data_IF_877763243281
#
_entry.id   IF_877763243281
#
_cell.length_a   1.000
_cell.length_b   1.000
_cell.length_c   1.000
_cell.angle_alpha   90.00
_cell.angle_beta   90.00
_cell.angle_gamma   90.00
#
_symmetry.space_group_name_H-M   'P 1'
#
loop_
_entity.id
_entity.type
_entity.pdbx_description
1 polymer ?
#
# COMPACT_ATOMS: atom_id res chain seq x y z
N UNK A 1 12.81 17.89 -16.74
CA UNK A 1 12.49 16.65 -16.61
C UNK A 1 13.93 15.37 -16.58
N UNK A 2 14.60 15.15 -16.94
CA UNK A 2 15.47 14.27 -16.65
C UNK A 2 15.99 13.97 -15.02
N UNK A 3 16.10 15.14 -14.49
CA UNK A 3 16.83 15.67 -13.38
C UNK A 3 15.24 15.01 -11.99
N UNK A 4 14.92 15.18 -12.24
CA UNK A 4 13.32 15.11 -11.53
C UNK A 4 13.17 13.46 -11.85
N UNK A 5 13.26 12.75 -12.97
CA UNK A 5 12.71 11.08 -12.97
C UNK A 5 14.03 10.51 -12.10
N UNK A 6 15.05 11.43 -12.27
CA UNK A 6 15.99 10.42 -11.54
C UNK A 6 15.82 10.50 -9.76
N UNK A 7 15.64 12.00 -9.76
CA UNK A 7 14.78 11.80 -7.87
C UNK A 7 13.89 10.74 -8.11
N UNK A 8 12.85 10.79 -8.57
CA UNK A 8 11.96 10.03 -8.95
C UNK A 8 12.26 8.56 -8.41
N UNK A 9 13.46 8.16 -9.22
CA UNK A 9 13.78 6.83 -9.21
C UNK A 9 14.66 6.54 -7.66
N UNK A 10 15.27 7.19 -7.50
CA UNK A 10 16.29 7.23 -6.31
C UNK A 10 15.24 7.29 -5.00
N UNK A 11 13.85 7.98 -4.95
CA UNK A 11 12.84 7.99 -4.17
C UNK A 11 12.27 6.31 -4.19
N UNK A 12 11.64 6.20 -4.94
CA UNK A 12 11.30 4.74 -5.15
C UNK A 12 11.59 3.33 -4.64
N UNK A 13 12.91 3.38 -4.89
CA UNK A 13 14.18 2.62 -4.48
C UNK A 13 14.02 2.73 -2.85
N UNK A 14 14.22 3.81 -2.52
CA UNK A 14 14.12 4.07 -0.95
C UNK A 14 12.60 3.65 -0.34
N UNK A 15 11.92 4.14 -0.92
CA UNK A 15 10.69 3.37 -0.21
C UNK A 15 10.12 1.87 -0.34
N UNK A 16 10.96 1.28 -1.64
CA UNK A 16 10.56 -0.27 -1.88
C UNK A 16 11.67 -0.62 -0.85
N UNK A 17 12.91 -0.19 -0.52
CA UNK A 17 13.81 -0.71 0.31
C UNK A 17 13.49 -0.57 1.89
N UNK A 18 12.47 0.53 2.16
CA UNK A 18 12.19 0.74 3.57
C UNK A 18 10.95 0.04 3.81
N UNK A 19 10.09 0.11 2.96
CA UNK A 19 8.59 -1.16 3.49
C UNK A 19 9.18 -2.43 3.38
N UNK A 20 9.77 -3.04 2.48
CA UNK A 20 10.59 -4.39 2.84
C UNK A 20 11.22 -4.87 3.77
N UNK A 21 11.74 -3.97 4.69
CA UNK A 21 12.75 -3.71 6.02
C UNK A 21 11.82 -3.55 7.00
N UNK A 22 11.26 -2.82 6.55
CA UNK A 22 9.70 -2.94 8.06
C UNK A 22 9.01 -4.27 7.99
N UNK A 23 8.43 -4.65 6.73
CA UNK A 23 8.12 -5.92 6.78
C UNK A 23 8.98 -7.00 7.15
N UNK A 24 10.21 -7.23 6.72
CA UNK A 24 11.36 -8.56 7.42
C UNK A 24 11.52 -8.38 8.93
N UNK A 25 12.04 -6.72 9.28
CA UNK A 25 11.72 -6.57 11.04
C UNK A 25 10.66 -7.20 11.82
N UNK A 26 9.35 -6.44 10.94
CA UNK A 26 7.92 -6.71 12.01
C UNK A 26 7.59 -8.40 11.77
N UNK A 27 7.97 -8.52 10.46
CA UNK A 27 7.53 -10.31 10.39
C UNK A 27 8.27 -11.10 11.73
N UNK A 28 9.98 -10.66 12.32
CA UNK A 28 10.60 -11.33 12.88
C UNK A 28 9.93 -11.59 14.78
N UNK A 29 9.58 -9.99 14.53
CA UNK A 29 9.23 -9.88 16.05
C UNK A 29 8.02 -10.53 16.02
N UNK A 30 7.08 -10.71 15.54
CA UNK A 30 5.84 -11.34 15.62
C UNK A 30 5.58 -12.71 15.44
N UNK A 31 6.51 -13.05 15.38
CA UNK A 31 7.56 -14.68 15.36
C UNK A 31 6.83 -15.29 13.88
N UNK A 32 6.67 -15.01 13.18
CA UNK A 32 6.92 -15.04 11.46
C UNK A 32 5.99 -14.65 11.06
N UNK A 33 5.72 -14.86 9.67
CA UNK A 33 4.30 -14.93 8.58
C UNK A 33 3.18 -15.76 8.82
N UNK A 34 3.60 -16.52 9.36
CA UNK A 34 2.47 -18.02 9.43
C UNK A 34 1.60 -17.38 10.77
N UNK A 35 2.25 -17.10 11.97
CA UNK A 35 1.79 -16.56 13.08
C UNK A 35 0.94 -14.96 13.00
N UNK A 36 1.33 -14.18 12.03
CA UNK A 36 1.00 -12.88 12.02
C UNK A 36 -0.37 -13.10 10.68
N UNK A 37 -0.39 -14.30 9.86
CA UNK A 37 -1.67 -14.50 8.75
C UNK A 37 -2.47 -15.36 9.72
N UNK A 38 -2.36 -16.24 10.96
CA UNK A 38 -2.73 -16.86 11.57
C UNK A 38 -3.89 -15.53 12.60
N UNK A 39 -3.21 -14.96 13.28
CA UNK A 39 -3.90 -13.79 13.96
C UNK A 39 -4.97 -13.15 13.48
N UNK A 40 -4.24 -12.46 12.52
CA UNK A 40 -4.79 -11.56 11.41
C UNK A 40 -6.34 -12.44 10.67
N UNK A 41 -6.14 -13.20 10.28
CA UNK A 41 -7.61 -14.27 10.32
C UNK A 41 -8.14 -14.28 11.04
N UNK A 42 -7.69 -14.69 12.59
CA UNK A 42 -8.93 -14.57 13.72
C UNK A 42 -9.23 -13.60 13.92
N UNK A 43 -8.81 -12.60 13.71
CA UNK A 43 -9.36 -11.07 13.57
C UNK A 43 -10.15 -10.71 12.95
N UNK A 44 -11.16 -11.11 12.17
CA UNK A 44 -11.91 -10.70 10.90
C UNK A 44 -11.12 -9.80 9.93
N UNK A 45 -9.51 -9.28 10.64
CA UNK A 45 -9.28 -8.69 9.29
C UNK A 45 -8.57 -8.82 7.75
N UNK A 46 -8.99 -10.09 7.65
CA UNK A 46 -8.74 -10.31 6.01
C UNK A 46 -10.16 -10.91 5.62
N UNK A 47 -10.78 -9.89 5.19
CA UNK A 47 -12.25 -10.06 4.37
C UNK A 47 -11.75 -10.20 2.88
N UNK A 48 -11.68 -10.76 1.67
CA UNK A 48 -11.59 -10.93 0.15
C UNK A 48 -13.21 -10.75 -0.59
N UNK A 49 -14.33 -11.26 0.73
CA UNK A 49 -15.46 -11.50 -0.38
C UNK A 49 -16.52 -10.55 0.09
N UNK A 50 -16.27 -9.04 0.21
CA UNK A 50 -17.57 -8.42 0.63
C UNK A 50 -18.32 -7.78 -0.43
N UNK A 51 -18.98 -8.63 -0.89
CA UNK A 51 -19.92 -8.21 -2.07
C UNK A 51 -21.29 -7.38 -1.75
N UNK A 52 -21.60 -7.04 -0.80
CA UNK A 52 -22.90 -6.34 -0.11
C UNK A 52 -22.72 -4.72 -1.15
N UNK A 53 -23.74 -4.63 -1.15
CA UNK A 53 -24.46 -3.82 -2.16
C UNK A 53 -24.37 -2.13 -1.15
N UNK A 54 -24.19 -2.06 0.27
CA UNK A 54 -24.91 -1.08 1.28
C UNK A 54 -23.92 0.08 1.08
N UNK A 55 -24.29 1.38 0.65
CA UNK A 55 -23.32 2.04 0.55
C UNK A 55 -22.70 2.72 1.92
N UNK A 56 -23.34 2.29 3.02
CA UNK A 56 -22.15 2.78 4.15
C UNK A 56 -21.18 1.53 4.58
N UNK A 57 -20.89 0.52 3.60
CA UNK A 57 -19.61 -0.39 4.02
C UNK A 57 -18.65 0.62 3.17
N UNK A 58 -17.72 0.87 3.56
CA UNK A 58 -16.45 1.41 3.26
C UNK A 58 -15.62 0.93 2.28
N UNK A 59 -15.62 -0.44 2.46
CA UNK A 59 -14.34 -1.27 1.18
C UNK A 59 -15.55 -2.40 0.73
N UNK A 60 -16.30 -2.39 -0.41
CA UNK A 60 -16.50 -3.49 -0.87
C UNK A 60 -16.16 -3.49 -2.22
N UNK A 61 -16.67 -4.81 -2.68
CA UNK A 61 -15.90 -5.00 -4.17
C UNK A 61 -16.40 -3.99 -5.21
N UNK A 62 -17.61 -3.46 -4.90
CA UNK A 62 -17.89 -2.16 -6.03
C UNK A 62 -17.61 -0.83 -5.79
N UNK A 63 -17.50 -0.59 -4.94
CA UNK A 63 -16.87 0.80 -4.66
C UNK A 63 -15.24 0.81 -5.05
N UNK A 64 -14.43 -0.56 -4.63
CA UNK A 64 -13.02 -0.64 -4.92
C UNK A 64 -13.28 -1.01 -6.29
N UNK A 65 -13.78 -1.87 -6.81
CA UNK A 65 -13.48 -2.16 -8.44
C UNK A 65 -14.12 -0.78 -9.27
N UNK A 66 -15.43 0.05 -9.16
CA UNK A 66 -15.95 1.28 -9.95
C UNK A 66 -14.41 2.71 -9.24
N UNK A 67 -14.41 2.54 -8.31
CA UNK A 67 -13.45 3.57 -8.03
C UNK A 67 -12.40 2.96 -8.11
N UNK A 68 -11.51 2.59 -7.91
CA UNK A 68 -10.03 2.05 -8.67
C UNK A 68 -9.92 2.68 -9.60
N UNK A 69 -11.10 1.61 -11.08
CA UNK A 69 -10.89 2.22 -12.19
C UNK A 69 -10.75 3.49 -12.52
N UNK A 70 -11.87 3.93 -12.19
CA UNK A 70 -12.10 5.45 -12.50
C UNK A 70 -11.24 6.50 -12.18
N UNK A 71 -10.73 6.60 -11.07
CA UNK A 71 -9.04 6.68 -10.30
C UNK A 71 -8.17 6.52 -11.00
N UNK A 72 -8.06 5.23 -11.73
CA UNK A 72 -6.74 4.51 -12.80
C UNK A 72 -6.52 5.70 -14.12
N UNK A 73 -8.57 5.60 -14.14
CA UNK A 73 -8.68 6.06 -15.76
C UNK A 73 -8.24 7.78 -15.57
N UNK A 74 -8.67 8.78 -14.66
CA UNK A 74 -8.20 9.82 -13.97
C UNK A 74 -6.26 10.04 -14.01
N UNK A 75 -5.68 9.19 -13.26
CA UNK A 75 -3.82 8.94 -12.77
C UNK A 75 -3.66 8.69 -14.24
N UNK A 76 -4.12 7.86 -14.93
CA UNK A 76 -3.28 7.71 -16.27
C UNK A 76 -3.41 8.52 -17.05
N UNK A 77 -4.94 9.29 -17.42
CA UNK A 77 -5.48 10.07 -18.86
C UNK A 77 -5.62 10.79 -18.47
N UNK A 78 -5.73 11.68 -17.66
CA UNK A 78 -5.37 13.21 -17.65
C UNK A 78 -4.66 13.77 -16.40
N UNK A 79 -3.46 13.46 -15.70
CA UNK A 79 -3.12 13.62 -14.94
C UNK A 79 -1.78 14.14 -15.48
N UNK A 80 -1.60 15.34 -15.81
CA UNK A 80 -0.36 16.28 -16.87
C UNK A 80 0.92 15.50 -16.77
N UNK A 81 1.15 15.35 -15.39
CA UNK A 81 2.60 14.77 -14.91
C UNK A 81 2.76 13.25 -15.56
N UNK A 82 1.63 12.68 -15.73
CA UNK A 82 1.93 11.39 -15.91
C UNK A 82 1.82 11.57 -17.84
N UNK A 83 1.14 12.27 -18.23
CA UNK A 83 0.77 12.21 -19.53
C UNK A 83 2.40 12.97 -20.12
N UNK A 84 3.17 14.20 -19.32
CA UNK A 84 4.43 14.34 -20.12
C UNK A 84 5.43 13.59 -20.03
N UNK A 85 5.38 12.06 -18.72
CA UNK A 85 6.54 10.95 -19.31
C UNK A 85 6.11 10.01 -20.11
N UNK A 86 4.98 10.18 -20.27
CA UNK A 86 4.91 8.81 -21.72
C UNK A 86 5.04 9.85 -23.22
N UNK A 87 5.15 11.06 -23.18
CA UNK A 87 5.61 12.02 -24.20
C UNK A 87 7.28 11.85 -24.51
N UNK A 88 8.03 11.80 -23.57
CA UNK A 88 9.14 11.74 -23.45
C UNK A 88 9.62 10.60 -24.02
N UNK A 89 8.59 8.80 -24.71
CA UNK A 89 9.32 8.03 -24.94
C UNK A 89 9.25 8.15 -26.12
N UNK A 90 10.39 7.40 -26.71
CA UNK A 90 10.74 7.93 -28.40
C UNK A 90 9.42 6.89 -29.28
N UNK A 91 8.55 5.97 -29.06
CA UNK A 91 8.39 4.83 -29.34
C UNK A 91 6.77 4.93 -28.52
N UNK A 92 5.76 4.46 -29.17
CA UNK A 92 4.28 4.20 -28.61
C UNK A 92 4.30 2.97 -27.92
N UNK A 93 4.86 2.15 -28.56
CA UNK A 93 5.07 0.55 -27.65
C UNK A 93 5.87 0.72 -26.81
N UNK A 94 7.19 1.64 -26.41
CA UNK A 94 7.81 1.80 -25.05
C UNK A 94 7.00 2.87 -24.29
N UNK A 95 5.81 3.87 -24.59
CA UNK A 95 5.04 4.13 -23.95
C UNK A 95 4.12 3.78 -23.11
N UNK A 96 3.94 2.95 -23.90
CA UNK A 96 2.77 1.63 -23.04
C UNK A 96 3.14 -0.30 -22.02
N UNK A 97 4.69 0.37 -22.50
CA UNK A 97 5.22 -0.73 -21.84
C UNK A 97 5.91 0.15 -20.33
N UNK A 98 6.13 1.07 -20.67
CA UNK A 98 6.04 2.09 -19.53
C UNK A 98 5.25 2.18 -18.72
N UNK A 99 3.92 2.55 -18.55
CA UNK A 99 2.74 2.49 -18.26
C UNK A 99 2.39 1.08 -17.40
N UNK A 100 2.31 0.02 -18.37
CA UNK A 100 2.56 -1.35 -18.30
C UNK A 100 2.99 -1.75 -16.60
N UNK A 101 4.66 -1.40 -16.77
CA UNK A 101 5.60 -1.94 -15.28
C UNK A 101 5.34 -0.85 -14.12
N UNK A 102 4.44 0.71 -14.39
CA UNK A 102 4.30 1.88 -13.54
C UNK A 102 3.09 0.96 -12.77
N UNK A 103 1.87 0.05 -13.63
CA UNK A 103 0.99 -0.54 -13.09
C UNK A 103 1.43 -2.01 -12.42
N UNK A 104 2.03 -2.35 -12.60
CA UNK A 104 2.71 -3.47 -11.86
C UNK A 104 3.48 -2.94 -10.49
N UNK A 105 4.39 -1.92 -10.73
CA UNK A 105 5.19 -1.36 -9.43
C UNK A 105 3.93 -1.14 -8.35
N UNK A 106 2.97 -0.69 -8.68
CA UNK A 106 2.07 0.47 -8.12
C UNK A 106 1.34 -0.98 -7.64
N UNK A 107 0.74 -1.90 -8.14
CA UNK A 107 0.32 -3.48 -7.32
C UNK A 107 1.06 -3.83 -6.75
N UNK A 108 2.04 -3.90 -6.52
CA UNK A 108 3.18 -4.67 -5.86
C UNK A 108 3.25 -3.37 -4.41
N UNK A 109 3.70 -2.47 -4.71
CA UNK A 109 3.31 -1.43 -3.05
C UNK A 109 2.27 -2.11 -2.36
N UNK A 110 1.10 -1.82 -3.06
CA UNK A 110 -0.60 -1.61 -2.46
C UNK A 110 -0.16 -3.09 -1.45
N UNK A 111 0.20 -4.66 -2.41
CA UNK A 111 0.04 -5.32 -1.44
C UNK A 111 0.96 -5.20 -0.10
N UNK A 112 2.33 -4.83 -0.51
CA UNK A 112 3.18 -4.95 0.29
C UNK A 112 2.56 -4.22 1.59
N UNK A 113 2.54 -2.79 1.27
CA UNK A 113 1.65 -1.67 2.48
C UNK A 113 0.64 -2.47 3.24
N UNK A 114 -0.51 -3.43 2.76
CA UNK A 114 -1.39 -4.57 2.81
C UNK A 114 -0.87 -5.05 3.89
N UNK A 115 0.51 -6.13 3.87
CA UNK A 115 1.23 -6.80 4.52
C UNK A 115 1.64 -5.98 5.91
N UNK A 116 2.26 -5.03 5.54
CA UNK A 116 3.00 -3.90 6.41
C UNK A 116 1.69 -3.93 7.57
N UNK A 117 0.71 -3.20 7.32
CA UNK A 117 -0.71 -3.03 8.16
C UNK A 117 -0.99 -3.94 8.61
N UNK A 118 -0.64 -5.39 8.68
CA UNK A 118 -1.02 -6.59 9.33
C UNK A 118 -0.21 -6.55 10.68
N UNK A 119 0.95 -6.29 10.57
CA UNK A 119 2.46 -6.79 11.90
C UNK A 119 1.79 -5.60 13.07
N UNK A 120 1.32 -4.65 12.80
CA UNK A 120 1.55 -3.49 14.10
C UNK A 120 0.04 -4.41 14.94
N UNK A 121 -1.21 -4.68 13.54
CA UNK A 121 -2.21 -4.75 14.31
C UNK A 121 -2.16 -6.52 15.12
N UNK A 122 -1.23 -7.46 14.57
CA UNK A 122 -0.52 -8.54 15.52
C UNK A 122 0.23 -8.06 16.90
N UNK A 123 1.16 -7.27 16.61
CA UNK A 123 2.09 -6.82 17.65
C UNK A 123 1.19 -6.45 18.96
N UNK A 124 0.23 -5.41 18.65
CA UNK A 124 -0.43 -4.71 19.66
C UNK A 124 -2.07 -5.63 19.47
N UNK A 125 -2.30 -6.67 19.81
CA UNK A 125 -3.10 -7.76 19.84
C UNK A 125 -3.64 -7.93 21.11
N UNK A 126 -2.70 -7.27 22.31
CA UNK A 126 -2.91 -7.52 23.63
C UNK A 126 -3.08 -6.49 24.41
N UNK A 127 -2.74 -5.21 23.63
CA UNK A 127 -2.44 -3.60 24.09
C UNK A 127 -2.91 -2.87 22.93
N UNK A 128 -3.96 -2.28 22.34
CA UNK A 128 -4.09 -1.28 21.52
C UNK A 128 -3.42 0.10 21.78
N UNK A 129 -2.86 0.41 21.04
CA UNK A 129 -2.26 1.72 21.55
C UNK A 129 -3.27 2.87 20.83
N UNK A 130 -3.63 2.88 20.42
CA UNK A 130 -5.07 3.75 19.99
C UNK A 130 -5.80 4.11 21.56
N UNK A 131 -6.49 3.12 21.87
CA UNK A 131 -7.54 2.73 22.90
C UNK A 131 -6.97 3.48 24.25
N UNK A 132 -5.42 3.04 24.49
CA UNK A 132 -4.58 3.42 25.74
C UNK A 132 -3.99 5.00 25.85
N UNK A 133 -4.51 5.39 24.18
CA UNK A 133 -4.24 7.07 24.55
C UNK A 133 -2.87 7.42 23.93
N UNK A 134 -1.63 6.40 23.79
CA UNK A 134 -0.46 6.66 23.10
C UNK A 134 -0.60 7.34 21.81
N UNK A 135 -1.69 7.38 20.86
CA UNK A 135 -1.41 7.62 19.75
C UNK A 135 -2.91 8.72 19.59
N UNK A 136 -2.68 9.49 18.44
CA UNK A 136 -3.80 10.52 18.40
C UNK A 136 -4.42 10.10 16.66
N UNK A 137 -3.68 9.81 16.52
CA UNK A 137 -4.90 8.68 15.13
C UNK A 137 -4.16 7.83 14.63
N UNK A 138 -5.23 6.47 14.01
CA UNK A 138 -4.98 5.50 13.77
C UNK A 138 -3.68 5.33 12.50
N UNK A 139 -3.38 6.39 11.76
CA UNK A 139 -2.21 6.63 10.95
C UNK A 139 -0.91 6.14 11.30
N UNK A 140 -0.75 7.14 12.88
CA UNK A 140 0.84 7.13 13.39
C UNK A 140 0.71 5.68 14.51
N UNK A 141 0.17 4.43 14.26
CA UNK A 141 0.04 2.92 14.66
C UNK A 141 1.18 2.19 13.94
N UNK A 142 1.48 2.39 12.65
CA UNK A 142 3.17 2.15 12.07
C UNK A 142 4.35 3.00 12.48
N UNK A 143 4.25 4.37 12.37
CA UNK A 143 5.23 5.49 13.30
C UNK A 143 5.32 4.44 14.50
N UNK A 144 4.77 4.55 15.21
CA UNK A 144 4.86 4.19 16.70
C UNK A 144 5.25 2.88 16.89
N UNK A 145 4.79 2.14 16.38
CA UNK A 145 5.09 0.54 16.26
C UNK A 145 7.02 0.72 15.85
N UNK A 146 7.24 1.29 15.15
CA UNK A 146 8.47 1.78 14.86
C UNK A 146 9.58 2.34 15.79
N UNK A 147 9.24 2.76 16.44
CA UNK A 147 9.64 3.47 17.76
C UNK A 147 9.98 2.65 19.08
N UNK A 148 8.43 1.88 18.86
CA UNK A 148 8.47 1.08 20.39
C UNK A 148 9.31 -0.23 20.08
N UNK A 149 9.71 -0.83 18.73
CA UNK A 149 10.25 -1.71 18.80
C UNK A 149 11.58 -1.90 18.50
#
# INVERSE_FOLDING_TARGET
MKAIIWTDVLQALVMYTGVCVAIIYGLILVGGFKQAFSIASQGDRIEFDNLSVDPRTRHTVWPILFGNSFNALLTYGFNQMQVQRYMCVKSTRGAQTTIFINIIGVACLILLSGLMGVIPYVYYSGCDPYTAGYIQSVDQIFPHFIMDA
#
